data_IF_243016399059
#
_entry.id   IF_243016399059
#
_cell.length_a   1.000
_cell.length_b   1.000
_cell.length_c   1.000
_cell.angle_alpha   90.00
_cell.angle_beta   90.00
_cell.angle_gamma   90.00
#
_symmetry.space_group_name_H-M   'P 1'
#
loop_
_entity.id
_entity.type
_entity.pdbx_description
1 polymer ?
#
# COMPACT_ATOMS: atom_id res chain seq x y z
N UNK A 1 -10.90 -9.73 -26.62
CA UNK A 1 -9.16 -8.69 -26.38
C UNK A 1 -9.84 -7.83 -25.78
N UNK A 2 -10.27 -6.80 -25.55
CA UNK A 2 -10.79 -5.79 -24.85
C UNK A 2 -11.29 -6.10 -23.43
N UNK A 3 -11.63 -7.05 -23.75
CA UNK A 3 -12.57 -7.19 -22.25
C UNK A 3 -11.58 -8.01 -20.98
N UNK A 4 -10.52 -8.79 -21.40
CA UNK A 4 -9.37 -9.30 -20.33
C UNK A 4 -8.41 -8.31 -19.89
N UNK A 5 -8.38 -6.96 -21.41
CA UNK A 5 -7.67 -5.70 -20.82
C UNK A 5 -8.18 -4.69 -19.71
N UNK A 6 -9.67 -5.00 -20.12
CA UNK A 6 -10.73 -3.79 -18.93
C UNK A 6 -10.74 -4.28 -17.82
N UNK A 7 -10.48 -5.86 -17.84
CA UNK A 7 -10.87 -6.76 -16.68
C UNK A 7 -9.73 -6.31 -16.01
N UNK A 8 -8.33 -6.41 -16.41
CA UNK A 8 -6.57 -6.46 -15.79
C UNK A 8 -6.85 -4.92 -15.26
N UNK A 9 -7.37 -4.22 -16.52
CA UNK A 9 -7.50 -2.54 -15.91
C UNK A 9 -8.45 -2.57 -14.52
N UNK A 10 -9.11 -2.45 -14.60
CA UNK A 10 -10.42 -2.90 -13.44
C UNK A 10 -9.76 -3.60 -12.14
N UNK A 11 -9.00 -4.51 -12.03
CA UNK A 11 -8.51 -5.24 -10.87
C UNK A 11 -7.43 -4.12 -10.49
N UNK A 12 -6.47 -3.58 -11.50
CA UNK A 12 -5.43 -2.39 -10.77
C UNK A 12 -6.50 -1.14 -10.45
N UNK A 13 -7.52 -1.29 -10.59
CA UNK A 13 -8.13 -0.07 -10.73
C UNK A 13 -8.91 -0.07 -9.27
N UNK A 14 -9.04 -1.17 -8.62
CA UNK A 14 -10.07 -1.33 -7.16
C UNK A 14 -8.93 -1.03 -6.20
N UNK A 15 -7.66 -0.90 -6.49
CA UNK A 15 -6.38 -0.80 -5.63
C UNK A 15 -6.39 0.71 -4.78
N UNK A 16 -6.80 1.84 -5.77
CA UNK A 16 -5.82 3.18 -5.11
C UNK A 16 -6.40 3.65 -3.70
N UNK A 17 -7.74 3.64 -2.98
CA UNK A 17 -8.19 4.10 -1.90
C UNK A 17 -8.37 3.29 -1.02
N UNK A 18 -8.98 2.22 -1.23
CA UNK A 18 -9.54 1.21 -0.50
C UNK A 18 -8.10 0.32 -0.31
N UNK A 19 -7.15 0.27 -1.11
CA UNK A 19 -6.04 -0.78 -1.13
C UNK A 19 -5.01 -0.58 0.28
N UNK A 20 -4.69 0.79 1.22
CA UNK A 20 -4.74 0.66 2.53
C UNK A 20 -5.32 -0.01 3.44
N UNK A 21 -6.68 0.61 3.33
CA UNK A 21 -7.06 -0.24 4.03
C UNK A 21 -7.82 -1.58 4.19
N UNK A 22 -7.96 -2.05 2.52
CA UNK A 22 -7.78 -3.37 2.64
C UNK A 22 -6.60 -4.27 2.72
N UNK A 23 -5.20 -3.47 2.20
CA UNK A 23 -4.07 -3.67 2.77
C UNK A 23 -3.73 -4.32 4.16
N UNK A 24 -4.23 -3.27 4.90
CA UNK A 24 -4.14 -3.41 6.40
C UNK A 24 -5.22 -4.65 6.60
N UNK A 25 -6.36 -4.96 6.29
CA UNK A 25 -7.41 -5.92 6.52
C UNK A 25 -6.47 -6.91 6.13
N UNK A 26 -6.25 -7.30 5.04
CA UNK A 26 -5.56 -8.69 4.51
C UNK A 26 -3.98 -9.46 4.94
N UNK A 27 -3.58 -8.13 5.35
CA UNK A 27 -2.18 -8.46 6.56
C UNK A 27 -2.83 -8.87 7.84
N UNK A 28 -3.75 -8.47 8.55
CA UNK A 28 -4.05 -8.75 9.87
C UNK A 28 -4.80 -10.28 9.73
N UNK A 29 -5.77 -10.24 8.54
CA UNK A 29 -6.30 -12.12 7.91
C UNK A 29 -5.13 -13.07 8.00
N UNK A 30 -4.35 -12.46 7.28
CA UNK A 30 -2.78 -13.18 6.75
C UNK A 30 -2.51 -13.62 8.47
N UNK A 31 -1.90 -13.41 9.37
CA UNK A 31 -1.32 -12.96 10.44
C UNK A 31 -2.07 -14.06 11.33
N UNK A 32 -3.40 -13.90 11.24
CA UNK A 32 -4.52 -14.42 11.94
C UNK A 32 -4.49 -16.25 11.37
N UNK A 33 -4.51 -16.33 9.95
CA UNK A 33 -4.60 -17.76 9.49
C UNK A 33 -3.68 -18.17 10.29
N UNK A 34 -1.88 -17.62 10.14
CA UNK A 34 -0.63 -18.22 10.31
C UNK A 34 -0.77 -18.40 11.64
N UNK A 35 -1.25 -17.81 12.73
CA UNK A 35 -1.60 -18.03 14.00
C UNK A 35 -2.39 -19.22 14.81
N UNK A 36 -3.71 -19.60 14.01
CA UNK A 36 -4.72 -20.04 14.27
C UNK A 36 -4.11 -21.29 13.43
N UNK A 37 -3.21 -21.66 12.87
CA UNK A 37 -2.72 -23.17 12.21
C UNK A 37 -1.45 -23.34 13.02
N UNK A 38 -0.60 -22.24 13.33
CA UNK A 38 0.50 -22.48 14.46
C UNK A 38 0.01 -23.36 15.89
N UNK A 39 -1.08 -22.51 16.20
CA UNK A 39 -1.89 -22.94 17.56
C UNK A 39 -2.72 -24.51 16.83
N UNK A 40 -3.29 -24.98 15.52
CA UNK A 40 -3.74 -26.19 15.79
C UNK A 40 -2.37 -27.07 15.48
N UNK A 41 -1.79 -27.37 15.87
CA UNK A 41 -0.49 -28.11 15.32
C UNK A 41 0.16 -28.75 14.00
N UNK A 42 -0.75 -27.64 12.74
CA UNK A 42 -0.52 -27.78 11.59
C UNK A 42 1.13 -27.42 11.16
N UNK A 43 1.49 -27.72 10.25
CA UNK A 43 3.07 -27.36 9.49
C UNK A 43 2.82 -26.18 8.96
N UNK A 44 1.06 -25.66 8.45
CA UNK A 44 1.72 -24.78 7.06
C UNK A 44 1.27 -23.49 7.98
N UNK A 45 2.26 -22.86 8.29
CA UNK A 45 2.98 -21.45 8.30
C UNK A 45 3.34 -20.83 7.43
N UNK A 46 2.63 -19.65 6.27
CA UNK A 46 3.43 -19.01 5.17
C UNK A 46 3.07 -19.93 3.98
N UNK A 47 2.97 -21.49 3.77
CA UNK A 47 3.48 -21.58 2.58
C UNK A 47 1.56 -22.33 1.68
N UNK A 48 1.20 -22.13 2.58
CA UNK A 48 -0.58 -22.11 1.71
C UNK A 48 -1.17 -20.59 1.34
N UNK A 49 -0.48 -19.76 1.62
CA UNK A 49 -0.11 -18.37 0.97
C UNK A 49 -0.21 -17.28 0.25
N UNK A 50 -1.28 -16.98 -0.75
CA UNK A 50 -0.03 -16.33 -2.14
C UNK A 50 1.17 -15.62 -2.06
N UNK A 51 1.89 -16.08 -3.28
CA UNK A 51 3.31 -15.55 -2.98
C UNK A 51 3.72 -14.45 -2.27
N UNK A 52 2.46 -12.71 -3.23
CA UNK A 52 2.55 -11.51 -2.98
C UNK A 52 1.89 -11.64 -1.31
N UNK A 53 1.23 -12.07 -0.59
CA UNK A 53 0.80 -12.15 0.65
C UNK A 53 2.13 -12.22 1.62
N UNK A 54 2.53 -13.54 1.20
CA UNK A 54 3.75 -13.93 1.80
C UNK A 54 4.68 -12.97 1.82
N UNK A 55 5.06 -12.07 0.70
CA UNK A 55 6.33 -11.20 0.83
C UNK A 55 5.58 -9.77 1.35
N UNK A 56 4.53 -9.85 1.43
CA UNK A 56 3.90 -8.41 2.34
C UNK A 56 4.36 -8.67 3.29
N UNK A 57 3.92 -9.97 4.21
CA UNK A 57 4.10 -10.33 5.38
C UNK A 57 5.06 -10.17 5.99
N UNK A 58 5.92 -10.77 5.51
CA UNK A 58 7.48 -10.75 6.05
C UNK A 58 7.99 -9.25 5.72
N UNK A 59 7.91 -8.53 4.88
CA UNK A 59 8.13 -7.04 4.86
C UNK A 59 7.38 -5.88 5.87
N UNK A 60 6.00 -5.86 6.30
CA UNK A 60 5.09 -5.29 7.12
C UNK A 60 5.34 -6.01 8.68
N UNK A 61 5.96 -7.32 8.69
CA UNK A 61 5.95 -7.45 10.19
C UNK A 61 7.10 -7.28 11.16
N UNK A 62 8.29 -6.74 10.51
CA UNK A 62 9.34 -5.88 10.82
C UNK A 62 9.43 -4.24 10.74
N UNK A 63 8.53 -4.22 9.59
CA UNK A 63 8.03 -2.64 9.41
C UNK A 63 7.59 -1.99 10.31
N UNK A 64 6.42 -2.44 10.28
CA UNK A 64 5.32 -1.47 11.67
C UNK A 64 5.70 -1.87 12.89
N UNK A 65 6.81 -2.18 13.90
CA UNK A 65 7.45 -1.69 14.80
C UNK A 65 8.70 -0.72 14.56
N UNK A 66 9.00 -0.88 13.58
CA UNK A 66 9.77 0.31 13.10
C UNK A 66 9.65 1.83 12.72
N UNK A 67 7.83 1.65 12.52
CA UNK A 67 7.54 3.08 11.95
C UNK A 67 6.57 3.17 13.24
N UNK A 68 6.63 2.64 14.46
CA UNK A 68 5.49 3.05 15.30
C UNK A 68 6.99 3.91 16.14
N UNK A 69 8.13 2.90 16.54
CA UNK A 69 9.21 3.03 16.89
C UNK A 69 9.79 5.16 16.79
N UNK A 70 9.62 5.24 15.23
CA UNK A 70 9.83 6.50 14.34
C UNK A 70 8.48 7.63 14.66
N UNK A 71 7.55 6.83 14.63
CA UNK A 71 6.56 8.07 15.16
C UNK A 71 6.76 8.57 16.51
N UNK A 72 7.22 7.55 17.35
CA UNK A 72 7.77 7.73 18.96
C UNK A 72 8.28 8.80 19.14
N UNK A 73 9.86 8.83 18.50
CA UNK A 73 10.86 9.65 18.16
C UNK A 73 10.47 11.00 17.43
N UNK A 74 9.49 10.96 16.55
CA UNK A 74 8.72 12.04 16.16
C UNK A 74 7.78 12.66 17.19
N UNK A 75 7.37 12.10 17.84
CA UNK A 75 6.70 12.64 19.35
C UNK A 75 7.08 13.06 20.49
N UNK A 76 8.43 12.73 20.95
CA UNK A 76 9.20 12.89 21.43
C UNK A 76 9.89 14.55 20.96
N UNK A 77 10.88 14.27 19.58
CA UNK A 77 11.30 15.23 19.25
C UNK A 77 10.42 16.83 19.03
N UNK A 78 8.72 16.50 19.13
CA UNK A 78 8.04 17.85 18.91
C UNK A 78 7.87 18.29 20.25
N UNK A 79 7.85 17.66 21.54
CA UNK A 79 7.64 17.94 22.45
C UNK A 79 9.08 18.57 23.20
N UNK A 80 10.10 17.99 22.40
CA UNK A 80 11.55 18.67 22.70
C UNK A 80 11.79 20.14 22.70
N UNK A 81 12.70 20.28 23.22
CA UNK A 81 13.42 22.00 22.47
C UNK A 81 14.38 21.88 21.61
N UNK A 82 14.03 22.02 20.54
CA UNK A 82 14.72 22.03 19.09
C UNK A 82 14.47 22.18 17.96
N UNK A 83 14.80 22.43 16.98
CA UNK A 83 14.58 22.91 15.58
C UNK A 83 13.70 21.23 15.18
N UNK A 84 12.37 21.40 14.87
CA UNK A 84 11.27 20.01 14.44
C UNK A 84 12.00 19.82 13.45
N UNK A 85 12.39 18.51 13.15
CA UNK A 85 12.71 17.61 11.65
C UNK A 85 11.27 17.87 10.83
N UNK A 86 11.81 18.31 9.38
CA UNK A 86 10.27 18.20 8.66
C UNK A 86 9.82 16.86 8.29
N UNK A 87 10.31 15.81 8.82
CA UNK A 87 9.69 14.51 8.30
C UNK A 87 8.77 14.28 9.68
N UNK A 88 9.01 14.55 11.09
CA UNK A 88 8.56 14.60 12.41
C UNK A 88 6.87 14.49 12.32
N UNK A 89 6.36 15.86 12.02
CA UNK A 89 4.95 15.66 11.89
C UNK A 89 3.97 15.09 10.90
N UNK A 90 4.99 14.93 9.30
CA UNK A 90 3.81 13.85 8.21
C UNK A 90 4.37 12.33 8.94
N UNK A 91 5.38 12.20 10.18
CA UNK A 91 5.16 10.75 10.35
C UNK A 91 4.00 10.14 11.02
N UNK A 92 3.55 11.35 11.79
CA UNK A 92 2.39 10.87 12.88
C UNK A 92 0.68 11.15 11.87
N UNK A 93 1.28 10.70 10.45
CA UNK A 93 -0.30 12.04 10.50
C UNK A 93 -0.94 10.32 10.12
N UNK A 94 -0.71 9.06 10.21
CA UNK A 94 -1.41 7.64 9.89
C UNK A 94 -0.93 7.01 11.12
N UNK A 95 -1.91 5.63 11.03
CA UNK A 95 -1.54 4.62 11.97
C UNK A 95 -0.42 3.80 11.62
N UNK A 96 0.47 3.28 12.16
CA UNK A 96 1.73 3.06 11.38
C UNK A 96 1.41 1.52 10.73
N UNK A 97 0.07 1.10 10.99
CA UNK A 97 0.02 -0.28 9.74
C UNK A 97 -0.47 0.64 8.67
N UNK A 98 -1.22 1.46 8.41
CA UNK A 98 -1.88 1.87 7.43
C UNK A 98 -0.45 3.04 6.65
N UNK A 99 0.56 3.65 7.69
CA UNK A 99 1.51 3.85 6.40
C UNK A 99 3.04 2.79 6.26
N UNK A 100 3.00 1.95 6.43
CA UNK A 100 3.63 0.53 6.31
C UNK A 100 3.11 0.02 5.18
N UNK A 101 1.92 -0.03 5.45
CA UNK A 101 1.42 -0.43 3.68
C UNK A 101 1.62 0.73 2.51
N UNK A 102 1.08 2.17 2.84
CA UNK A 102 1.43 3.00 1.68
C UNK A 102 2.74 2.75 1.28
N UNK A 103 4.22 3.15 2.86
CA UNK A 103 5.07 2.94 1.91
C UNK A 103 5.37 1.65 1.15
N UNK A 104 5.16 0.56 1.70
CA UNK A 104 5.32 -0.89 0.58
C UNK A 104 4.57 -0.72 -0.60
N UNK A 105 3.62 -0.50 -0.82
CA UNK A 105 2.62 -0.16 -1.96
C UNK A 105 3.28 0.70 -2.96
N UNK A 106 4.05 1.72 -1.97
CA UNK A 106 3.97 2.87 -3.03
C UNK A 106 5.80 2.70 -3.96
N UNK A 107 6.32 1.44 -3.19
CA UNK A 107 7.60 1.61 -3.44
C UNK A 107 7.53 0.23 -4.53
N UNK A 108 6.69 -0.87 -4.09
CA UNK A 108 6.33 -2.05 -5.55
C UNK A 108 5.72 -1.15 -6.95
N UNK A 109 4.40 -0.49 -6.65
CA UNK A 109 3.88 0.07 -7.68
C UNK A 109 4.02 1.12 -9.01
N UNK A 110 5.74 0.62 -8.73
CA UNK A 110 6.67 0.74 -9.63
C UNK A 110 7.78 0.30 -9.87
N UNK A 111 8.12 -0.66 -9.37
CA UNK A 111 8.99 -1.72 -9.44
C UNK A 111 8.56 -3.02 -10.41
N UNK A 112 9.54 -3.13 -11.46
CA UNK A 112 8.47 -4.17 -12.26
C UNK A 112 10.43 -5.21 -12.59
N UNK A 113 10.45 -6.66 -11.92
CA UNK A 113 11.66 -7.07 -12.50
C UNK A 113 12.03 -7.04 -14.15
N UNK A 114 10.91 -6.77 -15.07
CA UNK A 114 11.59 -7.29 -16.64
C UNK A 114 11.77 -5.79 -16.53
N UNK A 115 10.92 -4.55 -16.33
CA UNK A 115 11.33 -3.27 -17.82
C UNK A 115 11.97 -2.36 -17.04
N UNK A 116 11.98 -2.19 -15.51
CA UNK A 116 12.63 -1.17 -14.19
C UNK A 116 12.58 -1.75 -13.30
N UNK A 117 13.69 -2.15 -13.02
CA UNK A 117 14.11 -2.91 -11.68
C UNK A 117 14.41 -2.17 -10.48
N UNK A 118 14.31 -0.76 -10.40
CA UNK A 118 14.68 0.48 -9.82
C UNK A 118 13.99 1.48 -9.67
N UNK A 119 13.47 2.05 -8.37
CA UNK A 119 12.93 3.52 -8.65
C UNK A 119 14.22 4.70 -8.33
N UNK A 120 14.16 6.20 -8.38
CA UNK A 120 14.76 6.77 -8.57
C UNK A 120 14.33 7.53 -6.97
N UNK A 121 15.18 7.56 -5.70
CA UNK A 121 14.32 8.16 -4.21
C UNK A 121 13.71 8.84 -3.75
N UNK A 122 14.15 9.95 -4.73
CA UNK A 122 13.41 11.57 -4.66
C UNK A 122 11.99 11.38 -4.94
N UNK A 123 11.54 11.07 -6.41
CA UNK A 123 10.37 10.67 -7.03
C UNK A 123 9.44 10.26 -6.08
N UNK A 124 9.97 8.94 -5.54
CA UNK A 124 9.48 7.88 -4.91
C UNK A 124 8.85 8.66 -3.31
N UNK A 125 9.63 8.83 -2.69
CA UNK A 125 10.17 9.81 -1.48
C UNK A 125 8.31 10.80 -1.46
N UNK A 126 8.52 11.40 -2.81
CA UNK A 126 6.98 13.06 -2.91
C UNK A 126 5.96 11.86 -3.37
N UNK A 127 6.47 10.18 -3.73
CA UNK A 127 4.91 9.62 -4.32
C UNK A 127 4.56 9.16 -2.65
N UNK A 128 5.32 8.39 -1.99
CA UNK A 128 4.86 7.79 -0.64
C UNK A 128 4.29 9.14 0.52
N UNK A 129 4.80 10.43 0.08
CA UNK A 129 4.21 11.47 0.85
C UNK A 129 2.81 12.01 0.47
N UNK A 130 2.28 12.12 -0.50
CA UNK A 130 1.11 12.43 -1.92
C UNK A 130 0.42 11.17 -1.07
N UNK A 131 0.47 9.88 -1.39
CA UNK A 131 0.02 8.26 -1.13
C UNK A 131 -0.55 8.66 0.72
N UNK A 132 -0.16 9.10 1.61
CA UNK A 132 0.11 9.56 2.78
C UNK A 132 -0.85 10.29 3.66
N UNK A 133 -0.41 11.61 2.65
CA UNK A 133 -1.08 12.65 3.07
C UNK A 133 -2.63 12.34 2.54
N UNK A 134 -2.77 11.83 1.10
CA UNK A 134 -4.28 11.62 0.35
C UNK A 134 -4.76 10.64 1.24
N UNK A 135 -4.55 9.49 1.99
CA UNK A 135 -4.76 8.49 2.79
C UNK A 135 -5.72 9.15 4.23
N UNK A 136 -4.83 10.00 4.71
CA UNK A 136 -5.06 10.98 5.99
C UNK A 136 -6.47 12.15 5.76
N UNK A 137 -6.21 12.59 4.44
CA UNK A 137 -7.37 13.29 4.00
C UNK A 137 -8.42 12.30 3.88
N UNK A 138 -8.67 11.10 3.35
CA UNK A 138 -9.55 10.37 3.30
C UNK A 138 -10.13 9.90 4.69
N UNK A 139 -8.92 10.04 5.89
CA UNK A 139 -9.65 9.30 7.16
C UNK A 139 -10.38 10.23 7.58
N UNK A 140 -9.93 11.76 7.79
CA UNK A 140 -10.21 12.61 8.98
C UNK A 140 -11.75 13.42 7.50
N UNK A 141 -11.90 13.09 6.29
CA UNK A 141 -13.14 13.27 5.51
C UNK A 141 -14.24 12.23 6.46
N UNK A 142 -14.15 10.76 6.31
CA UNK A 142 -14.78 9.64 6.71
C UNK A 142 -15.14 10.35 8.41
N UNK A 143 -14.25 10.42 9.21
CA UNK A 143 -14.37 10.94 10.84
C UNK A 143 -15.42 11.43 10.72
N UNK A 144 -14.95 13.02 10.10
CA UNK A 144 -16.30 14.23 10.07
C UNK A 144 -17.38 13.80 9.31
N UNK A 145 -17.77 13.31 8.52
CA UNK A 145 -19.00 13.10 8.40
C UNK A 145 -19.66 12.19 8.76
N UNK A 146 -18.69 11.28 9.71
CA UNK A 146 -19.86 10.44 10.62
C UNK A 146 -19.72 11.51 12.02
N UNK A 147 -19.13 12.60 12.79
CA UNK A 147 -19.51 13.21 13.83
C UNK A 147 -20.78 14.08 13.00
N UNK A 148 -20.71 14.66 12.09
CA UNK A 148 -22.14 15.75 11.60
C UNK A 148 -23.49 14.90 11.80
N UNK A 149 -23.06 13.45 11.03
CA UNK A 149 -24.41 12.90 11.61
C UNK A 149 -24.64 12.45 12.58
N UNK A 150 -23.82 12.24 13.51
CA UNK A 150 -23.88 11.69 14.90
C UNK A 150 -24.75 13.07 15.63
N UNK A 151 -23.92 14.60 15.33
CA UNK A 151 -24.49 15.73 15.84
C UNK A 151 -25.93 16.11 15.43
N UNK A 152 -26.19 15.79 14.13
CA UNK A 152 -27.79 16.13 13.36
C UNK A 152 -28.72 15.34 13.85
N UNK A 153 -28.25 13.94 14.52
CA UNK A 153 -29.23 12.93 15.47
C UNK A 153 -29.43 13.48 16.29
N UNK A 154 -28.62 13.88 17.40
CA UNK A 154 -28.18 14.33 18.39
C UNK A 154 -29.65 15.80 18.73
N UNK A 155 -29.24 16.59 17.46
CA UNK A 155 -29.85 18.03 17.38
C UNK A 155 -31.40 17.76 16.93
N UNK A 156 -31.90 16.22 16.42
CA UNK A 156 -33.11 15.90 15.73
C UNK A 156 -33.57 16.28 14.27
N UNK A 157 -32.42 16.97 13.80
CA UNK A 157 -31.95 17.23 12.28
C UNK A 157 -31.87 15.71 11.22
N UNK A 158 -31.72 16.18 9.91
CA UNK A 158 -31.50 15.21 8.97
C UNK A 158 -30.38 15.66 8.52
N UNK A 159 -28.90 14.93 8.58
CA UNK A 159 -27.80 15.36 7.70
C UNK A 159 -27.59 13.83 6.87
N UNK A 160 -27.05 14.46 5.70
CA UNK A 160 -26.39 13.49 4.32
C UNK A 160 -24.91 13.30 4.94
N UNK A 161 -25.09 12.20 4.90
CA UNK A 161 -23.82 11.42 4.71
C UNK A 161 -23.07 11.40 3.74
N UNK A 162 -21.98 12.57 3.36
CA UNK A 162 -21.44 12.47 1.80
C UNK A 162 -20.16 10.91 1.86
N UNK A 163 -19.64 11.00 2.50
CA UNK A 163 -18.85 9.53 2.86
C UNK A 163 -19.79 8.45 2.43
N UNK A 164 -21.01 8.09 2.90
CA UNK A 164 -21.91 6.76 2.67
C UNK A 164 -23.02 6.90 1.15
N UNK A 165 -22.99 8.47 0.68
CA UNK A 165 -23.92 8.68 -0.26
C UNK A 165 -22.39 7.94 -1.73
N UNK A 166 -21.12 8.60 -1.41
CA UNK A 166 -20.34 8.13 -2.06
C UNK A 166 -19.93 6.95 -2.15
N UNK A 167 -19.70 6.02 -1.46
CA UNK A 167 -20.00 4.67 -1.64
C UNK A 167 -20.95 4.27 -2.28
N UNK A 168 -22.07 4.65 -2.32
CA UNK A 168 -23.72 4.03 -2.75
C UNK A 168 -23.13 4.38 -4.11
N UNK A 169 -23.00 6.04 -4.35
CA UNK A 169 -22.94 6.21 -5.83
C UNK A 169 -21.58 5.72 -6.93
N UNK A 170 -20.53 5.52 -6.40
CA UNK A 170 -19.11 5.43 -7.28
C UNK A 170 -18.75 3.94 -6.96
N UNK A 171 -19.12 3.29 -8.20
CA UNK A 171 -18.74 2.05 -8.12
C UNK A 171 -17.08 1.41 -7.64
N UNK A 172 -16.13 2.87 -7.79
CA UNK A 172 -15.17 2.65 -7.39
C UNK A 172 -14.45 3.61 -6.72
N UNK A 173 -14.33 3.33 -5.27
CA UNK A 173 -13.57 4.92 -4.54
C UNK A 173 -11.97 5.17 -5.22
N UNK A 174 -12.07 5.43 -5.86
CA UNK A 174 -9.65 6.12 -6.79
C UNK A 174 -10.19 6.94 -5.76
N UNK A 175 -8.57 7.50 -6.25
CA UNK A 175 -8.28 9.00 -5.34
C UNK A 175 -8.81 10.22 -6.11
N UNK A 176 -8.92 9.92 -7.38
CA UNK A 176 -9.92 11.06 -7.59
C UNK A 176 -11.25 11.36 -7.56
N UNK A 177 -12.10 10.77 -7.26
CA UNK A 177 -13.62 10.49 -7.16
C UNK A 177 -13.78 10.37 -5.51
N UNK A 178 -12.41 10.20 -5.10
CA UNK A 178 -12.67 10.42 -3.37
C UNK A 178 -12.20 12.05 -3.56
N UNK A 179 -11.47 12.85 -4.35
CA UNK A 179 -10.70 13.86 -4.11
C UNK A 179 -11.96 14.81 -4.48
N UNK A 180 -12.72 14.28 -5.41
CA UNK A 180 -14.07 15.13 -6.22
C UNK A 180 -14.82 14.86 -5.03
N UNK A 181 -15.23 13.97 -3.86
CA UNK A 181 -16.06 14.03 -3.40
C UNK A 181 -15.95 14.85 -1.72
N UNK A 182 -14.33 14.90 -1.72
CA UNK A 182 -14.25 15.59 -0.67
C UNK A 182 -14.11 17.07 -0.79
N UNK A 183 -13.94 17.36 -2.15
CA UNK A 183 -14.01 18.65 -2.22
C UNK A 183 -15.52 19.30 -2.08
N UNK A 184 -16.42 18.37 -2.10
CA UNK A 184 -18.31 18.87 -2.19
C UNK A 184 -18.24 19.02 -0.50
N UNK A 185 -17.29 18.50 0.37
CA UNK A 185 -17.14 18.97 1.81
C UNK A 185 -16.71 20.42 2.25
N UNK A 186 -18.02 21.14 3.15
CA UNK A 186 -17.60 22.64 3.17
C UNK A 186 -16.24 22.57 4.40
N UNK A 187 -15.78 21.50 4.86
CA UNK A 187 -14.66 21.20 5.70
C UNK A 187 -13.81 20.38 5.30
N UNK A 188 -13.33 20.77 3.82
CA UNK A 188 -12.41 20.16 3.05
C UNK A 188 -11.03 20.41 3.71
N UNK A 189 -10.30 19.72 4.77
CA UNK A 189 -8.99 20.24 5.50
C UNK A 189 -7.98 19.22 4.31
N UNK A 190 -6.81 20.44 3.50
CA UNK A 190 -6.51 20.08 2.72
C UNK A 190 -4.87 19.75 3.39
N UNK A 191 -4.26 19.56 3.42
CA UNK A 191 -3.23 18.93 4.18
C UNK A 191 -1.85 19.43 3.41
N UNK A 192 -1.87 20.95 3.46
CA UNK A 192 -0.42 21.70 3.08
C UNK A 192 1.18 20.93 3.42
N UNK A 193 1.41 20.05 2.18
CA UNK A 193 3.11 19.99 2.38
C UNK A 193 3.70 20.39 1.31
N UNK A 194 4.78 21.39 2.04
CA UNK A 194 5.87 21.90 1.06
C UNK A 194 6.56 20.70 0.24
N UNK A 195 7.10 20.69 -1.01
CA UNK A 195 7.75 19.91 -1.86
C UNK A 195 9.01 19.56 -0.71
N UNK A 196 9.82 19.98 0.15
CA UNK A 196 10.95 19.61 1.15
C UNK A 196 10.43 18.79 2.06
N UNK A 197 9.74 19.14 2.43
CA UNK A 197 8.61 18.56 4.09
C UNK A 197 8.09 17.14 3.40
N UNK A 198 7.35 16.73 1.66
CA UNK A 198 7.17 15.38 1.16
C UNK A 198 8.81 14.65 1.05
N UNK A 199 10.12 15.37 0.45
CA UNK A 199 11.00 14.47 0.38
C UNK A 199 11.40 14.18 1.66
N UNK A 200 11.51 14.92 2.64
CA UNK A 200 12.04 14.33 4.08
C UNK A 200 11.44 13.29 4.52
N UNK A 201 10.48 13.42 4.64
CA UNK A 201 8.77 12.68 4.96
C UNK A 201 9.66 11.19 4.14
N UNK A 202 9.46 11.31 2.88
CA UNK A 202 9.54 10.30 2.23
C UNK A 202 10.67 9.44 2.13
N UNK A 203 11.93 10.17 2.26
CA UNK A 203 12.91 9.74 2.66
C UNK A 203 13.06 8.90 3.77
N UNK A 204 13.26 9.25 5.00
CA UNK A 204 12.09 8.27 6.53
C UNK A 204 11.68 7.48 6.37
N UNK A 205 10.62 7.48 5.66
CA UNK A 205 9.82 6.05 5.27
C UNK A 205 10.56 5.27 4.19
N UNK A 206 11.36 5.79 3.02
CA UNK A 206 12.41 4.94 2.43
C UNK A 206 13.58 4.11 3.41
N UNK A 207 14.27 5.01 4.17
CA UNK A 207 14.71 4.62 4.72
C UNK A 207 14.45 3.30 6.17
N UNK A 208 13.37 3.61 6.46
CA UNK A 208 12.95 2.06 7.71
C UNK A 208 12.59 1.44 6.52
N UNK A 209 11.93 0.90 5.00
CA UNK A 209 11.79 0.09 4.67
C UNK A 209 13.08 -0.36 4.20
N UNK A 210 14.29 0.16 3.50
CA UNK A 210 15.74 -0.80 3.72
C UNK A 210 15.97 -1.30 4.73
N UNK A 211 15.60 -0.81 5.79
CA UNK A 211 16.98 -1.27 7.05
C UNK A 211 15.73 -2.08 7.61
N UNK A 212 14.64 -1.74 7.50
CA UNK A 212 13.40 -2.99 8.52
C UNK A 212 12.79 -4.00 7.39
N UNK A 213 12.99 -3.56 5.84
CA UNK A 213 12.07 -4.19 5.26
C UNK A 213 12.38 -5.35 4.97
N UNK A 214 12.80 -6.06 5.64
CA UNK A 214 13.14 -7.89 5.64
C UNK A 214 14.40 -8.06 4.58
N UNK A 215 15.06 -7.53 4.26
CA UNK A 215 16.10 -7.54 3.31
C UNK A 215 15.55 -7.26 2.02
N UNK A 216 14.45 -7.22 1.56
CA UNK A 216 13.20 -7.34 0.23
C UNK A 216 14.42 -5.66 -0.69
N UNK A 217 14.64 -5.34 0.22
CA UNK A 217 14.83 -3.56 -0.93
C UNK A 217 16.16 -2.93 -0.47
N UNK A 218 16.95 -2.86 -1.47
CA UNK A 218 18.62 -2.09 -0.89
C UNK A 218 18.65 -0.95 -1.77
N UNK A 219 19.04 -0.29 -1.59
CA UNK A 219 19.74 1.55 -1.89
C UNK A 219 20.75 1.61 -2.48
N UNK A 220 21.02 1.55 -4.05
CA UNK A 220 22.33 1.74 -4.46
C UNK A 220 22.80 3.15 -4.95
N UNK A 221 23.71 3.80 -4.95
CA UNK A 221 24.38 5.08 -5.68
C UNK A 221 24.66 5.38 -6.77
N UNK A 222 23.77 6.26 -7.83
CA UNK A 222 23.64 5.60 -9.23
C UNK A 222 24.58 6.72 -9.90
N UNK A 223 26.05 6.66 -10.63
CA UNK A 223 26.06 7.78 -11.45
C UNK A 223 25.25 7.84 -12.72
N UNK A 224 24.70 9.31 -12.24
CA UNK A 224 24.11 9.67 -14.17
C UNK A 224 24.79 10.74 -14.87
N UNK A 225 25.72 10.02 -15.91
CA UNK A 225 26.09 11.66 -16.51
C UNK A 225 26.33 11.85 -18.01
N UNK A 226 25.35 12.98 -18.10
CA UNK A 226 25.35 13.29 -19.67
C UNK A 226 25.90 14.23 -20.28
N UNK A 227 27.69 13.66 -19.87
CA UNK A 227 28.66 14.10 -20.94
C UNK A 227 29.57 15.47 -20.42
N UNK A 228 28.69 16.46 -19.67
CA UNK A 228 28.90 17.69 -19.15
C UNK A 228 28.97 17.35 -17.66
N UNK A 229 28.01 16.71 -16.94
CA UNK A 229 28.09 16.93 -15.13
C UNK A 229 27.48 15.52 -15.06
N UNK A 230 28.18 15.09 -13.54
CA UNK A 230 28.09 13.77 -13.03
C UNK A 230 27.33 14.22 -11.92
N UNK A 231 26.06 13.54 -12.41
CA UNK A 231 24.88 13.73 -11.04
C UNK A 231 24.34 11.89 -10.60
N UNK A 232 24.32 12.46 -8.98
CA UNK A 232 24.33 10.99 -8.10
C UNK A 232 22.88 11.06 -7.90
N UNK A 233 22.57 9.75 -8.14
CA UNK A 233 21.30 9.55 -7.63
C UNK A 233 21.13 8.12 -6.99
N UNK A 234 19.97 8.38 -6.11
CA UNK A 234 19.79 7.07 -5.24
C UNK A 234 18.73 6.70 -5.74
N UNK A 235 19.10 5.78 -5.74
CA UNK A 235 17.77 4.63 -6.48
C UNK A 235 17.68 3.39 -5.39
N UNK A 236 16.24 2.82 -5.50
CA UNK A 236 15.79 1.71 -4.43
C UNK A 236 15.54 0.55 -5.45
N UNK A 237 16.38 -0.78 -5.12
CA UNK A 237 16.01 -1.56 -5.97
C UNK A 237 15.37 -2.67 -4.78
N UNK A 238 14.94 -3.79 -5.93
CA UNK A 238 15.02 -5.36 -5.30
C UNK A 238 16.07 -5.89 -4.96
N UNK A 239 16.35 -6.59 -4.00
CA UNK A 239 17.15 -7.51 -3.56
C UNK A 239 17.55 -8.89 -4.52
N UNK A 240 18.75 -9.31 -4.93
CA UNK A 240 18.85 -10.42 -6.25
C UNK A 240 17.87 -11.41 -5.48
N UNK A 241 18.20 -12.32 -4.22
CA UNK A 241 17.04 -12.71 -3.30
C UNK A 241 15.57 -12.34 -3.76
N UNK A 242 15.38 -11.06 -3.78
CA UNK A 242 13.78 -10.82 -3.73
C UNK A 242 13.34 -11.11 -4.88
N UNK A 243 13.82 -10.42 -5.80
CA UNK A 243 13.88 -10.89 -7.32
C UNK A 243 13.86 -12.45 -7.75
N UNK A 244 14.39 -13.56 -7.81
CA UNK A 244 15.02 -14.87 -7.59
C UNK A 244 13.11 -15.18 -6.90
N UNK A 245 12.92 -14.96 -5.55
CA UNK A 245 11.89 -15.46 -5.11
C UNK A 245 10.63 -14.83 -5.70
N UNK A 246 10.41 -13.83 -6.58
CA UNK A 246 9.54 -13.12 -7.46
C UNK A 246 9.12 -13.81 -8.43
N UNK A 247 9.74 -14.12 -9.32
CA UNK A 247 10.16 -15.10 -10.70
C UNK A 247 9.91 -16.49 -10.25
N UNK A 248 10.72 -17.30 -9.12
CA UNK A 248 10.07 -18.81 -8.72
C UNK A 248 8.34 -18.66 -8.63
N UNK A 249 8.20 -17.89 -7.67
CA UNK A 249 6.65 -18.05 -7.40
C UNK A 249 5.62 -17.97 -8.94
N UNK A 250 5.94 -16.85 -9.56
CA UNK A 250 5.66 -16.62 -10.85
C UNK A 250 5.60 -17.72 -11.88
N UNK A 251 6.85 -18.37 -12.06
CA UNK A 251 7.31 -19.79 -12.78
C UNK A 251 6.57 -21.30 -12.52
N UNK A 252 6.38 -21.64 -10.83
CA UNK A 252 5.28 -22.15 -10.11
C UNK A 252 3.66 -21.87 -10.05
N UNK A 253 3.33 -20.79 -10.26
CA UNK A 253 2.13 -20.40 -10.35
C UNK A 253 1.59 -20.23 -11.70
N UNK A 254 2.80 -20.50 -12.94
CA UNK A 254 2.61 -20.78 -14.23
C UNK A 254 2.26 -22.22 -14.32
N UNK A 255 3.35 -22.85 -13.91
CA UNK A 255 3.10 -24.34 -13.85
C UNK A 255 2.08 -24.83 -13.00
N UNK A 256 1.73 -24.75 -12.31
CA UNK A 256 0.41 -24.76 -11.89
C UNK A 256 -1.20 -24.23 -12.36
N UNK A 257 -1.06 -23.42 -13.00
CA UNK A 257 -2.31 -23.36 -14.11
C UNK A 257 -2.38 -24.53 -15.07
N UNK A 258 -3.47 -25.33 -15.04
CA UNK A 258 -3.66 -25.88 -15.94
C UNK A 258 -3.85 -25.29 -17.55
N UNK A 259 -2.86 -25.85 -18.71
CA UNK A 259 -2.94 -24.64 -19.52
C UNK A 259 -4.69 -25.83 -20.29
N UNK A 260 -5.70 -24.94 -20.16
CA UNK A 260 -7.10 -25.52 -20.80
C UNK A 260 -6.26 -25.58 -22.44
N UNK A 261 -5.97 -26.43 -23.30
CA UNK A 261 -5.53 -26.60 -24.56
C UNK A 261 -7.24 -26.98 -25.24
N UNK A 262 -7.52 -25.94 -26.55
CA UNK A 262 -8.51 -27.22 -27.50
C UNK A 262 -9.06 -28.53 -27.01
N UNK A 263 -9.92 -29.30 -26.58
CA UNK A 263 -9.53 -30.82 -26.50
C UNK A 263 -9.34 -31.19 -28.14
N UNK A 264 -8.99 -32.44 -28.34
CA UNK A 264 -9.04 -32.61 -29.81
C UNK A 264 -10.22 -33.84 -29.86
N UNK A 265 -10.70 -34.51 -28.45
CA UNK A 265 -11.82 -35.46 -28.12
C UNK A 265 -12.68 -34.80 -27.64
N UNK A 266 -14.34 -35.15 -27.77
CA UNK A 266 -15.13 -34.75 -27.14
C UNK A 266 -15.00 -34.48 -25.23
N UNK A 267 -15.19 -33.59 -24.71
CA UNK A 267 -15.02 -33.31 -23.39
C UNK A 267 -15.87 -34.49 -22.46
N UNK A 268 -15.50 -34.75 -21.62
CA UNK A 268 -16.66 -36.24 -20.50
C UNK A 268 -17.76 -35.37 -20.31
N UNK A 269 -18.84 -36.27 -20.24
CA UNK A 269 -20.14 -35.60 -19.85
C UNK A 269 -19.84 -35.14 -18.33
N UNK A 270 -20.79 -34.25 -17.84
CA UNK A 270 -20.62 -33.48 -16.83
C UNK A 270 -21.72 -34.51 -15.61
N UNK A 271 -20.90 -35.36 -14.85
CA UNK A 271 -21.68 -36.14 -13.60
C UNK A 271 -22.12 -35.43 -12.66
N UNK A 272 -23.11 -35.19 -12.12
CA UNK A 272 -23.43 -34.44 -10.91
C UNK A 272 -22.27 -35.82 -9.55
N UNK A 273 -21.52 -34.41 -8.82
CA UNK A 273 -21.11 -35.75 -7.70
C UNK A 273 -22.02 -36.00 -6.61
N UNK A 274 -22.58 -37.19 -6.13
CA UNK A 274 -23.76 -37.43 -5.62
C UNK A 274 -22.79 -37.23 -4.15
N UNK A 275 -23.22 -36.54 -3.50
CA UNK A 275 -22.59 -36.37 -2.19
C UNK A 275 -23.63 -37.17 -0.94
#
# INVERSE_FOLDING_TARGET
MAEAEIRDIEAEHQWELRGVDDGVKRYREAVAKANDRAQAGGRGGLADMEAGEVMLTEILKPLIPAVREAQDEAFQTIQGRGKIPKWAVPMLCLEAEKLAVVIVRSTLAGLSVEIQDYRPVTPLSIAIAGNAKTQREFDLFKQKEAEKKKAAEDSGDAAVDLYKLMERRVKKVDARNAKKWMKLSEESVALDWDKETKVHFGHKCVQLLVEHGGGWFEMQMHYKGNGRQLVTERQIKLTDVAKEYITHYHAVSELQRPFMLPMIAKPNDWKKEMT
#
